data_IF_626299131988
#
_entry.id   IF_626299131988
#
_cell.length_a   1.000
_cell.length_b   1.000
_cell.length_c   1.000
_cell.angle_alpha   90.00
_cell.angle_beta   90.00
_cell.angle_gamma   90.00
#
_symmetry.space_group_name_H-M   'P 1'
#
loop_
_entity.id
_entity.type
_entity.pdbx_description
1 polymer ?
#
# COMPACT_ATOMS: atom_id res chain seq x y z
N UNK A 1 23.62 88.39 -55.75
CA UNK A 1 22.08 89.03 -55.51
C UNK A 1 21.18 87.98 -55.16
N UNK A 2 20.28 88.11 -53.99
CA UNK A 2 19.97 88.25 -52.68
C UNK A 2 19.16 87.36 -51.40
N UNK A 3 19.71 87.65 -50.24
CA UNK A 3 19.60 86.58 -49.58
C UNK A 3 18.12 86.92 -48.86
N UNK A 4 17.59 85.58 -48.44
CA UNK A 4 17.40 85.95 -46.69
C UNK A 4 16.19 84.55 -46.50
N UNK A 5 16.99 83.87 -45.21
CA UNK A 5 16.88 83.69 -44.20
C UNK A 5 15.22 83.92 -43.73
N UNK A 6 15.16 83.03 -42.83
CA UNK A 6 15.24 82.23 -41.71
C UNK A 6 14.10 81.34 -41.02
N UNK A 7 14.91 80.18 -40.48
CA UNK A 7 14.45 79.54 -39.75
C UNK A 7 13.06 79.00 -39.01
N UNK A 8 12.92 77.55 -38.57
CA UNK A 8 12.31 77.34 -37.57
C UNK A 8 12.12 75.58 -37.41
N UNK A 9 12.68 75.09 -36.07
CA UNK A 9 12.58 73.40 -35.71
C UNK A 9 11.75 72.21 -36.17
N UNK A 10 12.89 71.53 -36.10
CA UNK A 10 12.58 69.87 -35.31
C UNK A 10 11.23 69.20 -35.57
N UNK A 11 11.16 68.71 -35.84
CA UNK A 11 10.44 67.21 -35.13
C UNK A 11 10.24 65.95 -36.10
N UNK A 12 10.57 65.35 -35.62
CA UNK A 12 10.84 63.61 -35.91
C UNK A 12 9.47 63.01 -37.26
N UNK A 13 10.06 62.42 -37.64
CA UNK A 13 8.99 61.49 -38.59
C UNK A 13 8.66 60.50 -38.01
N UNK A 14 7.88 60.44 -37.97
CA UNK A 14 7.09 59.53 -36.61
C UNK A 14 6.20 57.96 -37.53
N UNK A 15 7.09 57.09 -38.23
CA UNK A 15 6.00 56.00 -38.80
C UNK A 15 5.58 55.42 -38.12
N UNK A 16 4.20 55.85 -37.43
CA UNK A 16 3.30 55.01 -37.56
C UNK A 16 3.03 53.67 -37.39
N UNK A 17 4.03 52.69 -37.56
CA UNK A 17 3.49 51.05 -37.60
C UNK A 17 3.32 51.14 -36.36
N UNK A 18 1.83 50.61 -36.38
CA UNK A 18 0.86 50.53 -35.23
C UNK A 18 1.25 48.77 -35.37
N UNK A 19 1.77 48.33 -34.29
CA UNK A 19 2.61 47.06 -34.15
C UNK A 19 0.73 46.65 -33.31
N UNK A 20 -0.13 46.34 -33.51
CA UNK A 20 -0.85 45.23 -32.65
C UNK A 20 -0.74 44.74 -32.27
N UNK A 21 -0.01 44.74 -30.66
CA UNK A 21 0.08 43.88 -30.07
C UNK A 21 -1.20 43.47 -29.37
N UNK A 22 -1.30 42.32 -29.68
CA UNK A 22 -3.05 41.48 -29.55
C UNK A 22 -2.89 41.38 -28.64
N UNK A 23 -4.28 41.40 -27.78
CA UNK A 23 -4.24 41.27 -26.16
C UNK A 23 -4.65 39.94 -25.81
N UNK A 24 -3.29 39.30 -26.33
CA UNK A 24 -3.14 37.29 -26.33
C UNK A 24 -1.68 37.04 -25.82
N UNK A 25 -1.00 38.32 -25.06
CA UNK A 25 0.12 37.83 -24.66
C UNK A 25 0.64 37.93 -22.86
N UNK A 26 -0.67 37.68 -22.33
CA UNK A 26 -0.27 38.44 -20.94
C UNK A 26 -1.43 36.99 -19.69
N UNK A 27 -1.69 35.25 -20.50
CA UNK A 27 -1.96 34.76 -19.55
C UNK A 27 -1.03 33.37 -19.14
N UNK A 28 -0.15 33.40 -20.07
CA UNK A 28 0.73 32.52 -20.71
C UNK A 28 1.55 31.83 -19.36
N UNK A 29 2.31 33.09 -18.52
CA UNK A 29 3.12 32.89 -17.31
C UNK A 29 2.86 32.83 -16.31
N UNK A 30 1.02 32.67 -15.83
CA UNK A 30 0.72 32.04 -14.81
C UNK A 30 0.61 30.43 -14.51
N UNK A 31 0.41 29.94 -15.70
CA UNK A 31 0.12 28.33 -16.02
C UNK A 31 1.64 27.79 -16.04
N UNK A 32 2.70 27.89 -15.98
CA UNK A 32 4.08 27.29 -16.08
C UNK A 32 4.30 26.97 -14.18
N UNK A 33 4.08 27.79 -13.42
CA UNK A 33 4.43 27.72 -11.74
C UNK A 33 3.69 27.02 -10.95
N UNK A 34 3.07 25.96 -11.65
CA UNK A 34 1.78 25.01 -10.75
C UNK A 34 2.74 23.76 -10.86
N UNK A 35 4.04 23.85 -10.53
CA UNK A 35 4.69 22.58 -10.40
C UNK A 35 3.74 21.76 -9.51
N UNK A 36 3.29 20.39 -10.18
CA UNK A 36 2.40 19.84 -9.35
C UNK A 36 3.16 19.06 -8.42
N UNK A 37 3.15 19.98 -6.96
CA UNK A 37 3.51 18.82 -6.05
C UNK A 37 2.71 17.51 -6.16
N UNK A 38 3.55 16.46 -6.46
CA UNK A 38 2.92 15.02 -5.86
C UNK A 38 1.85 15.50 -4.76
N UNK A 39 0.84 15.56 -4.36
CA UNK A 39 0.65 15.63 -2.80
C UNK A 39 0.86 14.26 -2.40
N UNK A 40 1.71 14.15 -1.31
CA UNK A 40 2.58 12.78 -1.26
C UNK A 40 1.34 12.46 0.42
N UNK A 41 0.83 11.32 0.01
CA UNK A 41 -0.12 10.62 0.41
C UNK A 41 0.27 9.15 1.41
N UNK A 42 0.50 9.78 2.58
CA UNK A 42 0.87 8.71 3.76
C UNK A 42 0.49 7.69 3.49
N UNK A 43 1.24 6.34 4.16
CA UNK A 43 0.02 5.28 5.01
C UNK A 43 -0.47 6.02 5.65
N UNK A 44 -2.08 5.44 5.58
CA UNK A 44 -2.64 6.37 6.42
C UNK A 44 -4.18 5.06 7.01
N UNK A 45 -3.77 3.85 7.59
CA UNK A 45 -4.57 2.45 7.43
C UNK A 45 -5.68 2.81 7.98
N UNK A 46 -7.11 2.31 7.63
CA UNK A 46 -8.36 2.61 7.90
C UNK A 46 -8.35 1.06 9.77
N UNK A 47 -8.51 1.66 10.59
CA UNK A 47 -7.98 0.80 12.12
C UNK A 47 -9.23 -0.17 11.81
N UNK A 48 -9.37 -0.90 12.77
CA UNK A 48 -10.26 -1.99 12.93
C UNK A 48 -10.07 -2.31 14.74
N UNK A 49 -8.96 -1.50 15.35
CA UNK A 49 -8.50 -1.41 16.87
C UNK A 49 -8.36 -2.79 17.32
N UNK A 50 -8.50 -3.00 18.39
CA UNK A 50 -7.38 -4.20 19.19
C UNK A 50 -8.87 -5.23 19.30
N UNK A 51 -8.53 -6.21 19.17
CA UNK A 51 -9.20 -7.64 19.43
C UNK A 51 -8.20 -8.58 20.38
N UNK A 52 -8.84 -8.87 21.42
CA UNK A 52 -8.56 -9.87 22.28
C UNK A 52 -8.64 -11.11 22.15
N UNK A 53 -7.29 -11.87 22.21
CA UNK A 53 -7.73 -13.19 22.19
C UNK A 53 -8.46 -14.38 23.04
N UNK A 54 -9.07 -13.59 24.12
CA UNK A 54 -9.79 -13.87 25.12
C UNK A 54 -11.09 -14.07 25.40
N UNK A 55 -11.64 -13.62 23.80
CA UNK A 55 -13.29 -13.25 24.16
C UNK A 55 -13.87 -13.71 22.51
N UNK A 56 -14.88 -14.21 22.50
CA UNK A 56 -15.58 -15.17 21.82
C UNK A 56 -15.12 -14.23 20.18
N UNK A 57 -15.55 -15.06 19.27
CA UNK A 57 -15.10 -14.37 17.35
C UNK A 57 -15.75 -13.18 17.09
N UNK A 58 -14.71 -12.09 16.93
CA UNK A 58 -15.06 -10.95 16.08
C UNK A 58 -14.96 -10.73 15.05
N UNK A 59 -16.33 -10.31 14.20
CA UNK A 59 -16.54 -9.81 12.81
C UNK A 59 -16.55 -8.46 12.89
N UNK A 60 -15.57 -7.46 12.10
CA UNK A 60 -15.71 -5.97 11.28
C UNK A 60 -15.89 -5.67 10.35
N UNK A 61 -16.40 -5.05 9.84
CA UNK A 61 -16.45 -4.54 8.23
C UNK A 61 -15.59 -3.08 8.30
N UNK A 62 -14.99 -2.54 7.42
CA UNK A 62 -13.98 -1.59 6.97
C UNK A 62 -14.53 -1.09 5.46
N UNK A 63 -14.56 0.30 5.58
CA UNK A 63 -14.38 0.59 3.46
C UNK A 63 -13.38 1.28 3.64
N UNK A 64 -12.12 0.78 2.33
CA UNK A 64 -11.49 1.98 1.54
C UNK A 64 -11.86 2.23 0.39
N UNK A 65 -10.79 3.20 -0.01
CA UNK A 65 -10.55 3.41 -1.71
C UNK A 65 -9.30 3.29 -2.11
N UNK A 66 -8.89 2.49 -3.38
CA UNK A 66 -7.95 2.66 -4.40
C UNK A 66 -7.68 3.24 -5.40
N UNK A 67 -6.52 3.86 -5.74
CA UNK A 67 -6.44 4.47 -7.45
C UNK A 67 -7.06 3.58 -8.34
N UNK A 68 -6.98 2.03 -8.52
CA UNK A 68 -7.65 1.21 -9.91
C UNK A 68 -7.34 -0.13 -9.59
N UNK A 69 -7.24 -0.84 -10.12
CA UNK A 69 -7.20 -2.25 -10.75
C UNK A 69 -6.21 -3.41 -10.75
N UNK A 70 -4.87 -2.45 -10.79
CA UNK A 70 -3.59 -3.00 -10.82
C UNK A 70 -2.82 -2.67 -9.29
N UNK A 71 -3.25 -2.07 -8.22
CA UNK A 71 -2.44 -1.52 -7.31
C UNK A 71 -1.49 -2.76 -6.15
N UNK A 72 -2.60 -3.85 -6.05
CA UNK A 72 -1.86 -4.96 -5.45
C UNK A 72 -0.91 -5.64 -6.22
N UNK A 73 -1.26 -5.97 -7.16
CA UNK A 73 -0.66 -6.80 -8.56
C UNK A 73 0.90 -6.15 -9.06
N UNK A 74 0.99 -4.88 -8.72
CA UNK A 74 1.84 -4.27 -9.33
C UNK A 74 3.04 -4.33 -7.86
N UNK A 75 2.98 -4.50 -6.93
CA UNK A 75 3.35 -5.22 -6.06
C UNK A 75 4.29 -6.48 -5.83
N UNK A 76 3.90 -7.28 -6.85
CA UNK A 76 4.27 -8.68 -6.88
C UNK A 76 4.97 -8.34 -7.97
N UNK A 77 4.96 -7.75 -8.88
CA UNK A 77 6.39 -8.13 -10.00
C UNK A 77 7.79 -7.41 -9.71
N UNK A 78 9.00 -7.31 -10.59
CA UNK A 78 9.71 -6.95 -10.90
C UNK A 78 10.43 -5.39 -10.15
N UNK A 79 9.60 -4.70 -10.49
CA UNK A 79 10.20 -3.57 -9.62
C UNK A 79 8.99 -2.52 -8.80
N UNK A 80 8.38 -3.48 -8.31
CA UNK A 80 7.49 -3.15 -7.18
C UNK A 80 6.57 -2.14 -7.61
N UNK A 81 5.18 -2.16 -6.47
CA UNK A 81 4.31 -1.01 -6.48
C UNK A 81 4.73 0.21 -5.56
N UNK A 82 3.73 0.88 -5.92
CA UNK A 82 3.41 2.31 -4.91
C UNK A 82 2.43 1.58 -4.37
N UNK A 83 3.13 2.34 -2.75
CA UNK A 83 1.83 1.96 -1.64
C UNK A 83 0.73 3.06 -1.72
N UNK A 84 0.53 4.13 -2.37
CA UNK A 84 -0.51 4.96 -2.47
C UNK A 84 -1.51 4.25 -3.91
N UNK A 85 -1.17 3.32 -4.64
CA UNK A 85 -2.17 2.71 -5.78
C UNK A 85 -2.86 1.79 -4.17
N UNK A 86 -2.50 1.26 -3.04
CA UNK A 86 -3.41 0.24 -2.00
C UNK A 86 -4.15 1.28 -1.28
N UNK A 87 -5.00 0.51 -0.96
CA UNK A 87 -5.93 1.12 0.90
C UNK A 87 -4.94 0.23 2.03
N UNK A 88 -4.91 0.67 2.93
CA UNK A 88 -4.29 -0.31 3.80
C UNK A 88 -5.66 -0.58 5.41
N UNK A 89 -5.29 -1.18 5.98
CA UNK A 89 -5.73 -1.63 6.83
C UNK A 89 -4.88 -1.85 7.89
N UNK A 90 -5.39 -1.56 9.84
CA UNK A 90 -4.68 -1.84 10.75
C UNK A 90 -5.62 -2.55 11.59
N UNK A 91 -4.67 -3.84 12.26
CA UNK A 91 -5.39 -4.33 13.79
C UNK A 91 -4.52 -4.41 14.97
N UNK A 92 -4.88 -4.63 15.83
CA UNK A 92 -3.79 -5.28 17.20
C UNK A 92 -4.48 -6.39 17.60
N UNK A 93 -3.63 -7.92 17.36
CA UNK A 93 -4.29 -8.93 18.50
C UNK A 93 -3.62 -8.89 20.16
N UNK A 94 -4.40 -8.88 20.91
CA UNK A 94 -3.87 -8.54 22.35
C UNK A 94 -4.42 -9.74 23.11
N UNK A 95 -4.08 -10.11 24.46
CA UNK A 95 -4.09 -11.42 25.21
C UNK A 95 -2.84 -12.31 25.10
N UNK A 96 -3.29 -13.70 25.09
CA UNK A 96 -2.68 -14.64 25.38
C UNK A 96 -2.99 -15.55 24.23
N UNK A 97 -1.97 -16.80 23.32
CA UNK A 97 -2.54 -17.44 22.74
C UNK A 97 -2.34 -17.19 21.03
N UNK A 98 -2.82 -17.85 20.27
CA UNK A 98 -3.14 -17.76 18.61
C UNK A 98 -4.39 -17.15 18.83
N UNK A 99 -4.63 -16.89 17.14
CA UNK A 99 -5.66 -16.92 16.66
C UNK A 99 -5.96 -17.08 15.21
N UNK A 100 -6.67 -18.03 14.72
CA UNK A 100 -7.61 -17.72 13.20
C UNK A 100 -8.08 -16.71 13.25
N UNK A 101 -7.59 -15.87 11.84
CA UNK A 101 -7.33 -14.57 11.11
C UNK A 101 -8.04 -14.07 9.87
N UNK A 102 -9.29 -14.51 9.34
CA UNK A 102 -10.09 -14.53 8.32
C UNK A 102 -9.88 -13.28 7.98
N UNK A 103 -9.56 -12.91 6.33
CA UNK A 103 -9.75 -11.82 5.97
C UNK A 103 -10.64 -11.70 4.82
N UNK A 104 -11.40 -11.30 4.19
CA UNK A 104 -12.44 -11.17 3.18
C UNK A 104 -12.49 -10.00 2.41
N UNK A 105 -11.75 -9.34 1.31
CA UNK A 105 -11.63 -8.63 0.73
C UNK A 105 -12.91 -8.17 -0.44
N UNK A 106 -13.75 -7.68 -0.68
CA UNK A 106 -14.81 -7.40 -1.67
C UNK A 106 -14.46 -6.31 -2.52
N UNK A 107 -14.15 -6.17 -3.90
CA UNK A 107 -14.59 -5.25 -4.57
C UNK A 107 -16.06 -4.25 -4.63
N UNK A 108 -16.53 -2.97 -3.95
CA UNK A 108 -17.57 -2.53 -3.86
C UNK A 108 -17.41 -0.96 -5.26
N UNK A 109 -18.50 -1.38 -5.88
CA UNK A 109 -19.03 0.03 -6.92
C UNK A 109 -18.75 1.33 -5.89
N UNK A 110 -18.09 1.66 -6.69
CA UNK A 110 -18.59 3.39 -6.04
C UNK A 110 -19.21 4.15 -6.75
N UNK A 111 -19.88 5.88 -6.50
CA UNK A 111 -20.57 6.68 -7.10
C UNK A 111 -20.06 6.93 -8.67
N UNK A 112 -19.20 6.78 -9.10
CA UNK A 112 -18.34 6.87 -9.99
C UNK A 112 -19.08 5.38 -11.41
N UNK A 113 -19.27 4.51 -11.38
CA UNK A 113 -19.76 3.63 -11.68
C UNK A 113 -18.45 2.81 -12.03
N UNK A 114 -18.87 1.38 -11.61
CA UNK A 114 -17.62 0.63 -12.08
C UNK A 114 -17.67 -0.99 -10.86
N UNK A 115 -18.16 -2.58 -11.82
CA UNK A 115 -17.95 -3.18 -11.23
C UNK A 115 -16.94 -3.57 -11.24
N UNK A 116 -16.42 -4.77 -10.80
CA UNK A 116 -15.11 -5.72 -11.10
C UNK A 116 -13.66 -4.94 -10.79
N UNK A 117 -13.74 -4.48 -9.11
CA UNK A 117 -12.42 -4.87 -9.08
C UNK A 117 -12.31 -6.05 -8.77
N UNK A 118 -11.01 -6.69 -9.09
CA UNK A 118 -10.65 -8.28 -8.80
C UNK A 118 -9.35 -7.60 -7.85
N UNK A 119 -9.92 -8.15 -6.19
CA UNK A 119 -9.40 -8.01 -5.37
C UNK A 119 -7.56 -8.48 -5.10
N UNK A 120 -6.86 -7.95 -4.63
CA UNK A 120 -5.64 -9.05 -3.90
C UNK A 120 -5.16 -7.98 -2.45
N UNK A 121 -4.84 -9.47 -1.21
CA UNK A 121 -4.52 -8.53 -0.28
C UNK A 121 -3.03 -8.97 0.39
N UNK A 122 -2.15 -8.47 0.95
CA UNK A 122 -1.05 -8.88 1.78
C UNK A 122 -1.33 -8.38 3.22
N UNK A 123 -1.01 -9.57 3.93
CA UNK A 123 -1.09 -9.20 5.51
C UNK A 123 0.16 -9.09 5.84
N UNK A 124 0.74 -8.32 6.93
CA UNK A 124 2.15 -7.96 7.02
C UNK A 124 1.94 -8.13 8.75
N UNK A 125 3.27 -7.74 9.94
CA UNK A 125 3.13 -7.94 11.01
C UNK A 125 3.87 -6.62 11.19
N UNK A 126 3.31 -5.78 11.85
CA UNK A 126 4.10 -4.08 11.89
C UNK A 126 2.97 -3.26 11.50
N UNK A 127 3.46 -2.00 12.02
CA UNK A 127 2.60 -0.61 11.73
C UNK A 127 3.40 0.21 10.84
N UNK A 128 2.71 1.32 10.06
CA UNK A 128 3.26 2.38 9.57
C UNK A 128 3.50 3.79 11.06
N UNK A 129 4.79 4.15 10.96
CA UNK A 129 3.99 5.51 11.35
C UNK A 129 2.78 6.25 11.01
N UNK A 130 2.64 7.05 12.11
CA UNK A 130 1.54 8.13 12.39
C UNK A 130 1.95 9.11 10.91
N UNK A 131 0.86 8.72 10.57
CA UNK A 131 1.31 9.79 9.15
C UNK A 131 2.57 10.32 8.69
N UNK A 132 3.42 9.71 8.52
CA UNK A 132 4.69 10.20 8.15
C UNK A 132 5.16 9.15 6.58
N UNK A 133 5.03 7.69 6.60
CA UNK A 133 5.62 6.75 5.37
C UNK A 133 5.02 6.76 4.22
N UNK A 134 5.59 7.11 3.07
CA UNK A 134 5.22 6.98 1.82
C UNK A 134 6.61 7.02 0.89
N UNK A 135 6.30 6.25 -0.25
CA UNK A 135 7.48 5.87 -1.35
C UNK A 135 8.28 7.07 -1.57
N UNK A 136 8.04 8.16 -1.74
CA UNK A 136 8.81 9.29 -2.50
C UNK A 136 9.67 10.12 -1.16
N UNK A 137 9.25 9.42 -0.26
CA UNK A 137 10.06 10.19 1.33
C UNK A 137 11.60 9.71 0.68
N UNK A 138 12.53 10.98 1.36
CA UNK A 138 13.79 10.76 0.89
C UNK A 138 14.32 9.54 1.59
N UNK A 139 14.18 9.18 3.01
CA UNK A 139 14.52 7.85 3.80
C UNK A 139 13.97 6.64 3.20
N UNK A 140 12.45 6.34 2.60
CA UNK A 140 11.81 5.64 2.04
C UNK A 140 12.98 5.34 0.23
N UNK A 141 12.67 6.31 -0.65
CA UNK A 141 14.21 6.21 -1.31
C UNK A 141 15.35 5.86 -1.48
N UNK A 142 15.87 6.37 0.05
CA UNK A 142 17.45 5.79 0.33
C UNK A 142 16.96 4.00 0.80
N UNK A 143 15.92 3.47 1.51
CA UNK A 143 15.58 2.33 1.36
C UNK A 143 15.47 1.13 0.53
N UNK A 144 14.80 2.05 -0.30
CA UNK A 144 14.38 1.22 -1.47
C UNK A 144 15.42 1.16 -2.74
N UNK A 145 16.32 1.99 -2.82
CA UNK A 145 17.43 2.20 -3.76
C UNK A 145 18.84 1.19 -3.18
N UNK A 146 18.64 0.77 -1.87
CA UNK A 146 19.31 0.44 -1.27
C UNK A 146 19.60 -1.45 -1.29
N UNK A 147 17.87 -1.59 -1.34
CA UNK A 147 17.34 -2.79 -1.39
C UNK A 147 16.98 -3.32 -2.81
N UNK A 148 16.93 -2.34 -3.61
CA UNK A 148 17.46 -2.70 -5.07
C UNK A 148 18.80 -2.68 -5.71
N UNK A 149 19.51 -2.25 -4.92
CA UNK A 149 20.60 -2.89 -5.54
C UNK A 149 21.34 -4.23 -4.81
N UNK A 150 20.64 -4.43 -3.89
CA UNK A 150 20.84 -5.82 -3.29
C UNK A 150 20.16 -6.91 -3.69
N UNK A 151 18.95 -6.29 -4.58
CA UNK A 151 18.19 -7.45 -5.58
C UNK A 151 18.58 -7.63 -6.44
N UNK A 152 19.24 -9.19 -7.31
CA UNK A 152 19.85 -9.21 -8.49
C UNK A 152 18.60 -8.69 -9.49
N UNK A 153 19.11 -8.49 -10.30
CA UNK A 153 18.35 -8.11 -11.78
C UNK A 153 17.59 -6.87 -11.68
N UNK A 154 17.17 -6.16 -10.28
CA UNK A 154 16.15 -5.27 -10.37
C UNK A 154 17.10 -4.06 -10.50
N UNK A 155 17.33 -3.04 -11.12
CA UNK A 155 16.98 -1.61 -12.05
C UNK A 155 16.64 -0.33 -11.68
N UNK A 156 15.23 -0.53 -11.41
CA UNK A 156 14.06 0.43 -11.03
C UNK A 156 13.38 -0.15 -10.08
N UNK A 157 11.74 0.94 -9.74
CA UNK A 157 11.08 0.60 -9.17
C UNK A 157 10.33 1.83 -8.79
N UNK A 158 9.04 1.43 -9.06
CA UNK A 158 7.75 2.44 -8.90
C UNK A 158 8.04 2.81 -7.95
N UNK A 159 7.56 2.01 -6.64
CA UNK A 159 7.86 2.65 -4.88
C UNK A 159 8.44 1.63 -4.02
N UNK A 160 7.53 1.22 -3.24
CA UNK A 160 8.30 0.57 -1.99
C UNK A 160 7.43 -0.63 -2.02
N UNK A 161 6.15 -0.65 -1.92
CA UNK A 161 5.26 -1.75 -1.75
C UNK A 161 5.71 -3.50 -2.55
N UNK A 162 5.66 -4.55 -1.76
CA UNK A 162 5.99 -5.28 -2.25
C UNK A 162 5.40 -6.64 -1.90
N UNK A 163 4.17 -7.10 -2.60
CA UNK A 163 3.20 -7.91 -2.11
C UNK A 163 3.30 -9.20 -1.67
N UNK A 164 4.76 -9.49 -1.79
CA UNK A 164 4.94 -11.04 -1.72
C UNK A 164 6.24 -11.08 -0.80
N UNK A 165 6.97 -9.97 -0.11
CA UNK A 165 7.95 -9.91 0.38
C UNK A 165 8.04 -9.06 1.59
N UNK A 166 9.23 -9.00 2.75
CA UNK A 166 8.84 -8.02 3.59
C UNK A 166 10.05 -6.78 3.13
N UNK A 167 9.06 -5.89 3.27
CA UNK A 167 9.67 -4.42 3.14
C UNK A 167 9.92 -3.48 3.91
N UNK A 168 10.57 -2.41 3.93
CA UNK A 168 10.57 -1.23 4.77
C UNK A 168 10.58 0.09 4.40
N UNK A 169 9.87 1.14 4.73
CA UNK A 169 9.47 2.45 4.32
C UNK A 169 9.69 3.26 5.44
N UNK A 170 9.80 4.74 4.85
CA UNK A 170 9.93 6.12 6.32
C UNK A 170 9.39 7.13 5.59
N UNK A 171 10.23 8.09 6.22
CA UNK A 171 9.39 9.65 6.34
C UNK A 171 10.28 10.38 5.42
N UNK A 172 9.93 11.72 5.65
CA UNK A 172 10.78 12.66 4.96
C UNK A 172 12.29 13.14 5.78
N UNK A 173 12.11 12.70 7.26
CA UNK A 173 12.66 13.04 8.02
C UNK A 173 14.15 12.33 7.87
N UNK A 174 15.24 12.25 8.58
CA UNK A 174 16.68 12.14 8.22
C UNK A 174 16.68 10.24 8.54
N UNK A 175 16.82 9.98 7.25
CA UNK A 175 16.87 8.18 7.16
C UNK A 175 18.38 7.51 8.31
N UNK A 176 18.80 8.64 8.91
CA UNK A 176 19.93 8.01 10.32
C UNK A 176 19.10 8.16 10.92
N UNK A 177 18.34 9.38 11.26
CA UNK A 177 17.60 9.73 12.52
C UNK A 177 16.13 8.74 12.73
N UNK A 178 15.66 8.74 11.80
CA UNK A 178 14.19 7.58 11.59
C UNK A 178 14.27 6.08 11.62
N UNK A 179 13.96 5.46 12.73
CA UNK A 179 13.84 4.52 12.82
C UNK A 179 12.48 3.66 11.30
N UNK A 180 12.91 3.15 10.12
CA UNK A 180 11.74 2.30 9.21
C UNK A 180 10.22 1.74 9.91
N UNK A 181 9.31 2.16 9.25
CA UNK A 181 8.27 1.20 9.36
C UNK A 181 8.81 -0.02 8.68
N UNK A 182 8.38 -1.29 9.71
CA UNK A 182 9.14 -2.30 8.95
C UNK A 182 7.57 -3.47 8.74
N UNK A 183 7.37 -3.95 7.65
CA UNK A 183 6.43 -4.89 7.09
C UNK A 183 6.93 -6.09 6.95
N UNK A 184 7.22 -6.73 7.90
CA UNK A 184 7.13 -8.46 7.84
C UNK A 184 6.03 -9.02 6.85
N UNK A 185 5.98 -10.13 5.95
CA UNK A 185 5.51 -10.83 5.33
C UNK A 185 5.17 -11.45 6.16
N UNK A 186 3.49 -11.81 6.20
CA UNK A 186 2.72 -13.15 6.72
C UNK A 186 2.15 -14.14 5.60
N UNK A 187 1.55 -13.02 4.79
CA UNK A 187 0.82 -14.22 3.35
C UNK A 187 -0.34 -13.11 2.47
N UNK A 188 -0.77 -13.58 1.92
CA UNK A 188 -1.37 -13.17 0.24
C UNK A 188 -2.18 -13.85 -0.23
N UNK A 189 -3.59 -12.95 -0.34
CA UNK A 189 -4.31 -13.99 -1.43
C UNK A 189 -4.91 -13.21 -2.50
N UNK A 190 -5.52 -13.61 -3.77
CA UNK A 190 -5.52 -12.72 -4.94
C UNK A 190 -7.27 -13.72 -5.30
N UNK A 191 -8.18 -12.60 -6.01
CA UNK A 191 -9.43 -12.93 -6.59
C UNK A 191 -8.69 -13.21 -8.16
N UNK A 192 -8.67 -14.48 -8.55
CA UNK A 192 -8.43 -14.95 -9.91
C UNK A 192 -6.89 -15.67 -9.87
N UNK A 193 -6.18 -15.70 -11.10
CA UNK A 193 -5.05 -16.03 -11.33
C UNK A 193 -4.41 -15.36 -11.94
N UNK A 194 -2.98 -14.91 -12.04
CA UNK A 194 -2.44 -13.72 -12.82
C UNK A 194 -1.23 -14.41 -13.04
N UNK A 195 -0.62 -14.19 -14.43
CA UNK A 195 0.63 -14.51 -14.55
C UNK A 195 1.34 -13.21 -15.39
N UNK A 196 2.21 -12.61 -15.12
CA UNK A 196 3.32 -11.31 -15.02
C UNK A 196 4.05 -11.96 -16.15
N UNK A 197 3.87 -10.87 -17.31
CA UNK A 197 4.67 -10.44 -17.86
C UNK A 197 6.38 -11.13 -17.78
N UNK A 198 7.12 -11.97 -18.55
CA UNK A 198 8.57 -12.25 -18.00
C UNK A 198 9.62 -10.87 -17.99
N UNK A 199 8.98 -9.54 -18.58
CA UNK A 199 10.12 -8.40 -17.93
C UNK A 199 9.75 -8.01 -16.56
N UNK A 200 8.50 -8.52 -16.00
CA UNK A 200 8.22 -7.63 -14.72
C UNK A 200 8.15 -8.92 -14.18
N UNK A 201 8.85 -10.62 -14.18
CA UNK A 201 9.03 -11.34 -13.39
C UNK A 201 9.78 -10.41 -12.59
N UNK A 202 9.19 -10.94 -10.96
CA UNK A 202 9.73 -10.86 -9.75
C UNK A 202 11.09 -11.25 -9.35
N UNK A 203 11.72 -12.75 -10.46
CA UNK A 203 12.74 -13.37 -10.11
C UNK A 203 13.86 -13.10 -11.28
N UNK A 204 13.67 -11.70 -12.10
CA UNK A 204 14.51 -11.41 -13.04
C UNK A 204 14.88 -12.30 -14.16
N UNK A 205 14.45 -13.00 -14.66
CA UNK A 205 14.62 -14.43 -15.29
C UNK A 205 14.13 -14.84 -16.69
N UNK A 206 13.71 -13.45 -17.07
CA UNK A 206 13.20 -13.02 -18.17
C UNK A 206 11.67 -13.71 -18.46
N UNK A 207 11.05 -14.80 -17.52
CA UNK A 207 10.29 -15.66 -17.89
C UNK A 207 8.97 -15.60 -16.91
N UNK A 208 7.91 -15.92 -18.01
CA UNK A 208 6.39 -15.65 -17.26
C UNK A 208 5.98 -16.05 -15.94
N UNK A 209 5.76 -15.38 -14.99
CA UNK A 209 6.01 -15.93 -13.66
C UNK A 209 4.51 -15.36 -13.01
N UNK A 210 4.03 -16.99 -12.80
CA UNK A 210 2.86 -17.42 -12.27
C UNK A 210 2.51 -16.44 -10.62
N UNK A 211 2.05 -15.49 -10.33
CA UNK A 211 1.32 -15.46 -9.05
C UNK A 211 1.14 -16.20 -8.45
N UNK A 212 1.40 -16.69 -7.13
CA UNK A 212 0.79 -17.80 -6.35
C UNK A 212 -0.34 -17.68 -5.45
N UNK A 213 -0.79 -18.54 -4.43
CA UNK A 213 -2.21 -18.09 -3.68
C UNK A 213 -3.45 -17.25 -4.41
N UNK A 214 -3.27 -17.61 -5.95
CA UNK A 214 -4.77 -17.06 -6.53
C UNK A 214 -5.80 -17.95 -6.01
N UNK A 215 -6.64 -17.53 -6.22
CA UNK A 215 -8.04 -18.86 -5.74
C UNK A 215 -8.58 -19.35 -6.87
N UNK A 216 -8.15 -18.85 -8.28
CA UNK A 216 -8.65 -19.78 -9.06
C UNK A 216 -9.83 -18.68 -10.42
N UNK A 217 -10.47 -18.29 -9.36
CA UNK A 217 -11.73 -17.62 -10.08
C UNK A 217 -11.95 -16.35 -11.02
N UNK A 218 -11.53 -16.06 -11.80
CA UNK A 218 -11.38 -14.80 -12.44
C UNK A 218 -12.17 -13.79 -12.66
N UNK A 219 -13.66 -14.48 -12.08
CA UNK A 219 -15.05 -13.94 -12.31
C UNK A 219 -15.48 -13.58 -10.78
N UNK A 220 -14.81 -13.77 -9.85
CA UNK A 220 -15.08 -13.03 -9.01
C UNK A 220 -14.93 -11.42 -8.75
N UNK A 221 -14.97 -10.63 -7.45
CA UNK A 221 -15.10 -9.47 -6.97
C UNK A 221 -14.17 -9.55 -5.82
N UNK A 222 -14.36 -10.37 -5.31
CA UNK A 222 -14.44 -10.84 -3.57
C UNK A 222 -13.07 -11.96 -3.52
N UNK A 223 -12.58 -12.39 -2.74
CA UNK A 223 -11.23 -13.01 -2.03
C UNK A 223 -11.53 -13.08 -0.44
N UNK A 224 -10.71 -14.19 -0.39
CA UNK A 224 -10.90 -14.99 1.00
C UNK A 224 -9.73 -15.91 1.59
N UNK A 225 -9.15 -15.04 2.42
CA UNK A 225 -7.74 -16.39 3.40
C UNK A 225 -8.56 -16.46 4.53
N UNK A 226 -7.78 -17.43 5.09
CA UNK A 226 -7.56 -17.43 6.50
C UNK A 226 -5.70 -17.69 6.94
N UNK A 227 -5.66 -16.77 8.09
CA UNK A 227 -4.12 -16.90 8.27
C UNK A 227 -4.50 -17.62 9.74
N UNK A 228 -3.93 -18.53 9.72
CA UNK A 228 -3.97 -19.64 11.05
C UNK A 228 -2.71 -19.31 11.71
N UNK A 229 -3.05 -19.32 13.22
CA UNK A 229 -2.31 -19.11 14.47
C UNK A 229 -1.37 -18.29 14.74
N UNK A 230 -1.91 -17.00 14.31
CA UNK A 230 -1.17 -15.79 14.55
C UNK A 230 -1.40 -15.58 16.12
N UNK A 231 -0.16 -15.21 16.51
CA UNK A 231 -0.26 -14.20 17.60
C UNK A 231 -0.23 -13.38 17.98
N UNK A 232 -0.50 -12.50 19.52
CA UNK A 232 -0.69 -10.94 19.80
C UNK A 232 0.32 -10.01 19.05
N UNK A 233 -0.02 -9.12 18.43
CA UNK A 233 0.86 -8.43 17.90
C UNK A 233 0.31 -7.06 16.77
N UNK A 234 1.06 -6.45 16.28
CA UNK A 234 0.23 -5.42 15.61
C UNK A 234 0.32 -5.98 14.05
N UNK A 235 -0.45 -5.64 12.94
CA UNK A 235 -0.73 -6.26 11.91
C UNK A 235 -1.09 -4.88 10.80
N UNK A 236 -1.24 -4.75 9.49
CA UNK A 236 -1.58 -4.27 8.31
C UNK A 236 -1.86 -4.98 7.45
N UNK A 237 -2.79 -4.49 6.83
CA UNK A 237 -3.14 -4.97 5.52
C UNK A 237 -3.07 -3.65 4.71
N UNK A 238 -2.39 -4.59 3.17
CA UNK A 238 -2.08 -3.79 2.09
C UNK A 238 -2.97 -4.09 0.70
N UNK A 239 -4.04 -3.78 0.23
CA UNK A 239 -5.45 -4.14 -0.94
C UNK A 239 -5.25 -3.47 -1.44
N UNK A 240 -5.60 -4.01 -2.62
CA UNK A 240 -6.15 -3.25 -4.00
C UNK A 240 -6.45 -4.27 -5.19
N UNK A 241 -6.28 -4.13 -6.20
CA UNK A 241 -6.78 -4.43 -7.36
C UNK A 241 -5.80 -5.68 -8.14
N UNK A 242 -5.89 -6.65 -8.32
CA UNK A 242 -4.95 -7.75 -9.02
C UNK A 242 -5.17 -8.14 -10.71
N UNK A 243 -5.56 -7.18 -11.20
CA UNK A 243 -5.80 -7.36 -12.62
C UNK A 243 -4.64 -6.21 -13.58
N UNK A 244 -3.75 -6.66 -13.32
CA UNK A 244 -2.53 -6.70 -14.04
C UNK A 244 -2.56 -5.69 -15.62
N UNK A 245 -3.35 -6.41 -16.15
CA UNK A 245 -3.98 -5.82 -17.83
C UNK A 245 -4.24 -4.68 -17.82
N UNK A 246 -4.62 -3.84 -16.51
CA UNK A 246 -5.69 -2.80 -16.61
C UNK A 246 -4.77 -1.85 -17.02
N UNK A 247 -5.44 -1.16 -18.12
CA UNK A 247 -5.10 0.04 -18.75
C UNK A 247 -5.40 1.19 -18.37
N UNK A 248 -6.91 1.12 -17.97
CA UNK A 248 -7.70 2.47 -17.32
C UNK A 248 -7.33 2.03 -15.66
N UNK A 249 -7.04 3.13 -14.84
CA UNK A 249 -7.15 3.09 -12.90
C UNK A 249 -8.22 4.27 -12.26
N UNK A 250 -9.06 3.67 -12.91
CA UNK A 250 -10.24 4.59 -12.15
C UNK A 250 -10.44 4.16 -10.53
N UNK A 251 -10.82 5.24 -10.02
CA UNK A 251 -10.81 4.70 -8.08
C UNK A 251 -11.51 4.20 -7.61
N UNK A 252 -11.15 3.15 -7.15
CA UNK A 252 -12.44 1.99 -6.90
C UNK A 252 -12.78 2.06 -5.27
N UNK A 253 -13.99 1.39 -4.97
CA UNK A 253 -14.28 1.60 -3.79
C UNK A 253 -13.89 -0.09 -3.23
N UNK A 254 -13.52 -0.60 -2.02
CA UNK A 254 -13.56 -2.12 -1.33
C UNK A 254 -13.99 -2.03 -0.05
N UNK A 255 -14.29 -2.95 0.51
CA UNK A 255 -14.71 -3.14 1.66
C UNK A 255 -13.79 -4.68 2.72
N UNK A 256 -13.39 -4.50 3.38
CA UNK A 256 -12.42 -5.87 3.81
C UNK A 256 -13.13 -5.92 5.27
N UNK A 257 -13.46 -7.20 5.03
CA UNK A 257 -14.21 -7.89 6.77
C UNK A 257 -13.09 -8.84 7.16
N UNK A 258 -12.78 -8.39 8.53
CA UNK A 258 -11.84 -8.96 9.37
C UNK A 258 -12.70 -10.00 10.39
N UNK A 259 -12.75 -11.18 10.56
CA UNK A 259 -12.97 -12.44 11.35
C UNK A 259 -11.79 -12.72 12.24
N UNK A 260 -11.54 -12.50 13.09
CA UNK A 260 -10.79 -12.92 14.53
C UNK A 260 -11.35 -14.49 15.31
N UNK A 261 -10.61 -15.75 15.01
CA UNK A 261 -11.48 -16.58 15.89
C UNK A 261 -10.44 -17.12 16.94
N UNK A 262 -10.18 -16.53 18.52
CA UNK A 262 -9.03 -17.24 19.04
C UNK A 262 -8.46 -18.74 18.88
N UNK A 263 -7.69 -19.19 19.05
CA UNK A 263 -7.38 -20.84 18.82
C UNK A 263 -7.06 -21.37 20.13
N UNK A 264 -8.40 -22.18 20.39
CA UNK A 264 -8.21 -22.72 21.76
C UNK A 264 -7.16 -23.57 22.02
N UNK A 265 -6.32 -23.16 23.77
CA UNK A 265 -5.88 -24.20 23.80
C UNK A 265 -5.97 -25.56 24.22
N UNK A 266 -5.72 -26.33 23.78
CA UNK A 266 -5.88 -28.00 23.62
C UNK A 266 -6.19 -28.21 25.58
N UNK A 267 -7.50 -28.76 25.72
CA UNK A 267 -8.02 -29.15 26.77
C UNK A 267 -6.75 -30.09 27.81
N UNK A 268 -6.05 -30.55 26.83
CA UNK A 268 -5.57 -31.84 27.40
C UNK A 268 -3.85 -31.23 28.40
N UNK A 269 -3.69 -29.62 27.57
CA UNK A 269 -2.64 -28.67 28.19
C UNK A 269 -2.98 -28.99 29.81
N UNK A 270 -4.23 -28.21 30.25
CA UNK A 270 -5.21 -28.07 31.71
C UNK A 270 -5.22 -29.38 32.16
N UNK A 271 -5.04 -30.47 31.46
CA UNK A 271 -5.58 -31.99 31.90
C UNK A 271 -4.07 -32.62 32.64
N UNK A 272 -3.20 -32.20 31.71
CA UNK A 272 -1.84 -32.74 32.09
C UNK A 272 -1.50 -31.51 33.30
N UNK A 273 -1.54 -30.64 33.14
CA UNK A 273 -1.29 -29.95 34.48
C UNK A 273 -2.17 -30.29 35.49
N UNK A 274 -3.37 -30.09 35.51
CA UNK A 274 -3.88 -30.86 36.73
C UNK A 274 -3.44 -32.47 37.34
N UNK A 275 -3.64 -33.43 36.34
CA UNK A 275 -3.40 -34.36 36.61
C UNK A 275 -2.20 -34.84 37.12
N UNK A 276 -0.44 -34.06 36.56
CA UNK A 276 0.97 -33.45 37.24
C UNK A 276 0.76 -33.16 38.96
N UNK A 277 -0.38 -32.09 39.22
CA UNK A 277 -0.18 -31.45 40.29
C UNK A 277 -1.36 -32.75 41.64
N UNK A 278 -2.36 -32.97 41.07
CA UNK A 278 -2.94 -34.05 41.73
C UNK A 278 -1.85 -35.18 42.15
N UNK A 279 -0.95 -36.27 41.40
CA UNK A 279 0.04 -37.33 41.34
C UNK A 279 1.04 -36.41 42.06
N UNK A 280 1.51 -35.10 42.40
CA UNK A 280 2.40 -34.64 43.07
C UNK A 280 1.74 -34.64 44.87
N UNK A 281 0.73 -34.02 44.59
CA UNK A 281 -0.58 -34.40 45.91
C UNK A 281 -0.34 -35.26 46.62
N UNK A 282 -0.56 -36.69 45.74
CA UNK A 282 -1.18 -37.99 46.49
C UNK A 282 0.45 -38.61 46.77
N UNK A 283 1.51 -37.93 45.88
CA UNK A 283 3.09 -38.48 46.32
C UNK A 283 3.37 -38.29 47.74
N UNK A 284 3.00 -36.71 47.99
CA UNK A 284 3.07 -36.50 49.12
C UNK A 284 2.52 -36.72 50.29
N UNK A 285 1.40 -37.28 50.24
CA UNK A 285 0.12 -38.13 51.24
C UNK A 285 1.09 -39.58 51.62
N UNK A 286 1.78 -39.67 51.02
CA UNK A 286 2.63 -41.04 51.13
C UNK A 286 3.57 -41.11 51.91
N UNK A 287 4.43 -39.73 51.79
CA UNK A 287 5.52 -39.51 53.22
C UNK A 287 5.51 -39.22 54.31
N UNK A 288 4.25 -38.89 54.29
CA UNK A 288 3.57 -38.22 56.10
C UNK A 288 3.31 -39.48 56.62
#
# INVERSE_FOLDING_TARGET
>A
MTHNKLTEQQTLRSIGRRFAIGAFGLPLLLAGSLTATSAMAHIVPVDFGALDLGVATTTIERNNGVSGDKGWIDGADGDWGDTHATGTYSFSLTGTGSADVTLALRGKSNAFGGAGLSPGFTLYQGLAHVGGDHDFSIGSELIRTADCAATPGCTTTEGSFRAMNSFSITTDADPTGTSPSVFTYVGHAYNGSVTLPGENSPLYDGQPYLVPNGDGTATGNAVSFTFHDLTPGNYIVFAAGANYAAVTSPARGMGLTLTVTPVPVPAAAWLFGSGLLGLWRMHRRKTA
#
